data_IF_895931027634
#
_entry.id   IF_895931027634
#
_cell.length_a   1.000
_cell.length_b   1.000
_cell.length_c   1.000
_cell.angle_alpha   90.00
_cell.angle_beta   90.00
_cell.angle_gamma   90.00
#
_symmetry.space_group_name_H-M   'P 1'
#
loop_
_entity.id
_entity.type
_entity.pdbx_description
1 polymer ?
#
# COMPACT_ATOMS: atom_id res chain seq x y z
N UNK A 1 9.97 -0.93 -15.96
CA UNK A 1 9.65 -1.74 -15.65
C UNK A 1 7.47 -2.03 -15.18
N UNK A 2 7.49 -1.18 -14.06
CA UNK A 2 5.59 -0.65 -14.18
C UNK A 2 5.14 0.48 -15.65
N UNK A 3 5.96 1.21 -15.98
CA UNK A 3 5.91 2.18 -16.47
C UNK A 3 4.66 3.05 -16.63
N UNK A 4 3.44 2.67 -17.90
CA UNK A 4 2.45 3.24 -17.84
C UNK A 4 1.06 2.66 -16.70
N UNK A 5 2.23 1.51 -15.66
CA UNK A 5 1.08 1.42 -14.85
C UNK A 5 1.44 1.63 -13.55
N UNK A 6 2.52 2.46 -13.43
CA UNK A 6 2.56 3.54 -12.11
C UNK A 6 1.95 5.24 -12.54
N UNK A 7 2.58 5.83 -11.43
CA UNK A 7 1.99 7.54 -11.53
C UNK A 7 3.74 8.12 -12.14
N UNK A 8 4.17 9.06 -13.05
CA UNK A 8 4.70 9.60 -13.13
C UNK A 8 6.01 9.66 -12.71
N UNK A 9 7.23 8.94 -12.61
CA UNK A 9 8.34 9.61 -11.64
C UNK A 9 9.65 9.64 -11.93
N UNK A 10 10.81 10.30 -11.08
CA UNK A 10 11.75 10.22 -11.68
C UNK A 10 13.07 10.59 -10.58
N UNK A 11 13.81 9.92 -10.80
CA UNK A 11 14.99 10.14 -9.65
C UNK A 11 15.67 11.86 -9.59
N UNK A 12 15.58 12.11 -7.84
CA UNK A 12 15.78 13.19 -7.56
C UNK A 12 17.18 13.37 -7.57
N UNK A 13 18.14 14.43 -8.27
CA UNK A 13 19.72 14.32 -8.35
C UNK A 13 19.72 16.19 -7.44
N UNK A 14 21.14 16.62 -6.85
CA UNK A 14 21.22 18.33 -6.91
C UNK A 14 21.14 19.32 -7.64
N UNK A 15 20.84 18.60 -9.25
CA UNK A 15 20.49 19.88 -10.25
C UNK A 15 18.94 19.94 -10.04
N UNK A 16 18.19 18.89 -9.92
CA UNK A 16 17.14 18.97 -9.34
C UNK A 16 15.95 19.45 -8.85
N UNK A 17 16.76 18.99 -7.69
CA UNK A 17 15.78 19.25 -6.29
C UNK A 17 15.18 19.84 -6.19
N UNK A 18 15.05 21.29 -6.62
CA UNK A 18 14.55 22.62 -6.01
C UNK A 18 13.38 22.78 -7.12
N UNK A 19 13.83 22.15 -8.33
CA UNK A 19 12.58 22.19 -9.34
C UNK A 19 11.40 21.15 -8.99
N UNK A 20 11.64 20.50 -8.07
CA UNK A 20 10.79 19.01 -7.53
C UNK A 20 10.08 20.12 -6.10
N UNK A 21 10.66 20.16 -5.51
CA UNK A 21 10.19 20.99 -4.44
C UNK A 21 9.13 22.50 -4.75
N UNK A 22 9.52 22.95 -5.79
CA UNK A 22 8.56 24.14 -6.55
C UNK A 22 7.50 23.71 -6.80
N UNK A 23 7.61 22.31 -7.27
CA UNK A 23 5.88 21.76 -7.94
C UNK A 23 5.09 21.39 -6.70
N UNK A 24 5.23 21.45 -5.57
CA UNK A 24 4.53 21.74 -4.75
C UNK A 24 3.51 20.63 -4.64
N UNK A 25 3.45 19.67 -5.32
CA UNK A 25 2.51 18.15 -5.54
C UNK A 25 2.99 17.20 -5.87
N UNK A 26 2.76 16.15 -5.34
CA UNK A 26 3.57 15.01 -5.57
C UNK A 26 4.07 14.07 -4.34
N UNK A 27 5.25 13.90 -4.15
CA UNK A 27 5.71 12.43 -3.11
C UNK A 27 7.03 12.44 -3.91
N UNK A 28 7.83 12.50 -2.67
CA UNK A 28 9.57 12.34 -2.67
C UNK A 28 9.60 10.79 -2.05
N UNK A 29 10.35 9.87 -2.58
CA UNK A 29 9.96 8.76 -1.81
C UNK A 29 11.25 8.23 -2.05
N UNK A 30 12.24 7.44 -0.75
CA UNK A 30 13.23 6.88 -0.91
C UNK A 30 13.37 5.08 -1.62
N UNK A 31 14.22 4.64 -2.07
CA UNK A 31 14.22 3.55 -2.87
C UNK A 31 14.30 2.41 -2.05
N UNK A 32 14.90 2.52 -0.58
CA UNK A 32 14.93 1.77 0.31
C UNK A 32 14.20 2.46 1.42
N UNK A 33 13.06 2.04 1.73
CA UNK A 33 12.33 2.58 2.94
C UNK A 33 11.13 1.37 3.63
N UNK A 34 10.54 1.98 4.49
CA UNK A 34 9.94 1.20 5.47
C UNK A 34 8.49 2.34 5.26
N UNK A 35 7.19 1.96 4.55
CA UNK A 35 6.52 3.02 4.25
C UNK A 35 6.44 4.72 4.23
N UNK A 36 5.67 5.05 5.05
CA UNK A 36 5.36 6.51 5.05
C UNK A 36 6.69 7.52 6.34
N UNK A 37 7.40 6.81 6.20
CA UNK A 37 9.14 7.17 7.02
C UNK A 37 9.80 7.43 5.73
N UNK A 38 9.59 6.66 4.88
CA UNK A 38 10.58 7.10 3.39
C UNK A 38 9.50 7.88 2.40
N UNK A 39 8.73 8.26 2.72
CA UNK A 39 7.97 9.31 1.70
C UNK A 39 7.04 10.25 2.32
N UNK A 40 7.68 11.56 1.62
CA UNK A 40 7.06 12.61 1.78
C UNK A 40 6.34 13.34 1.16
N UNK A 41 5.44 13.62 1.32
CA UNK A 41 4.45 14.50 1.07
C UNK A 41 4.70 16.11 0.66
N UNK A 42 4.83 16.48 -0.75
CA UNK A 42 5.59 18.22 -1.16
C UNK A 42 4.51 19.26 -0.16
N UNK A 43 3.72 18.80 -0.11
CA UNK A 43 3.08 20.02 0.56
C UNK A 43 2.33 19.90 1.88
N UNK A 44 3.01 18.78 2.38
CA UNK A 44 2.64 19.06 4.25
C UNK A 44 3.99 18.59 4.88
N UNK A 45 4.94 18.29 3.94
CA UNK A 45 6.18 17.98 4.68
C UNK A 45 7.35 18.53 4.34
N UNK A 46 7.15 20.09 4.07
CA UNK A 46 8.05 21.03 3.22
C UNK A 46 8.99 21.30 4.46
N UNK A 47 9.18 21.36 5.67
CA UNK A 47 10.18 21.34 6.61
C UNK A 47 10.92 20.38 6.31
N UNK A 48 10.84 19.03 6.66
CA UNK A 48 11.47 17.55 6.80
C UNK A 48 11.74 17.74 5.36
N UNK A 49 11.42 18.12 4.24
CA UNK A 49 12.38 17.99 2.88
C UNK A 49 13.47 18.71 2.81
N UNK A 50 13.65 19.84 3.12
CA UNK A 50 14.42 20.56 3.45
C UNK A 50 15.32 20.13 4.41
N UNK A 51 15.16 19.81 5.68
CA UNK A 51 15.91 18.92 6.55
C UNK A 51 16.93 17.74 6.20
N UNK A 52 16.31 17.19 5.54
CA UNK A 52 16.29 16.00 4.59
C UNK A 52 17.85 16.60 3.10
N UNK A 53 17.36 17.47 3.00
CA UNK A 53 18.26 17.89 1.06
C UNK A 53 19.15 16.90 1.06
N UNK A 54 20.40 17.09 2.00
CA UNK A 54 21.94 16.29 1.77
C UNK A 54 21.28 14.36 1.79
N UNK A 55 20.35 13.87 2.25
CA UNK A 55 20.17 13.10 1.77
C UNK A 55 19.40 12.70 1.07
N UNK A 56 18.49 13.53 0.43
CA UNK A 56 17.76 12.96 -0.74
C UNK A 56 18.59 13.61 -2.24
N UNK A 57 19.21 14.29 -1.96
CA UNK A 57 20.41 14.86 -3.59
C UNK A 57 21.48 13.93 -3.24
N UNK A 58 21.98 13.73 -2.35
CA UNK A 58 23.36 12.79 -2.23
C UNK A 58 23.63 11.77 -1.00
N UNK A 59 23.13 11.24 -0.56
CA UNK A 59 22.89 10.23 0.09
C UNK A 59 23.04 9.14 -0.58
N UNK A 60 23.43 7.77 0.12
CA UNK A 60 24.07 6.81 -0.62
C UNK A 60 22.70 5.75 -0.82
N UNK A 61 21.14 6.46 -0.78
CA UNK A 61 20.27 6.03 -1.47
C UNK A 61 19.92 6.51 -2.23
N UNK A 62 18.77 6.10 -3.56
CA UNK A 62 18.40 6.97 -4.28
C UNK A 62 16.85 7.59 -3.89
N UNK A 63 16.47 8.90 -4.22
CA UNK A 63 15.63 9.63 -3.96
C UNK A 63 14.56 9.63 -5.34
N UNK A 64 13.56 9.53 -5.14
CA UNK A 64 12.27 9.74 -6.55
C UNK A 64 11.47 10.81 -6.29
N UNK A 65 11.27 11.32 -6.80
CA UNK A 65 9.82 12.15 -7.11
C UNK A 65 8.99 11.59 -7.93
N UNK A 66 7.71 11.06 -7.18
CA UNK A 66 6.43 11.05 -7.71
C UNK A 66 5.02 11.76 -8.30
N UNK A 67 4.69 12.22 -9.53
CA UNK A 67 3.44 13.00 -9.46
C UNK A 67 2.24 12.09 -8.46
N UNK A 68 1.78 12.66 -8.04
CA UNK A 68 0.51 12.67 -6.75
C UNK A 68 -0.52 11.46 -8.14
N UNK A 69 -0.73 10.28 -7.49
CA UNK A 69 -1.95 9.57 -8.61
C UNK A 69 -3.23 9.81 -7.37
N UNK A 70 -4.39 9.83 -8.33
CA UNK A 70 -5.73 10.30 -8.13
C UNK A 70 -6.70 8.93 -7.55
N UNK A 71 -7.01 9.12 -6.07
CA UNK A 71 -8.20 7.87 -5.93
C UNK A 71 -7.83 7.57 -4.66
N UNK A 72 -8.60 6.41 -4.01
CA UNK A 72 -8.65 5.71 -3.19
C UNK A 72 -7.62 4.70 -3.12
N UNK A 73 -6.87 4.78 -2.09
CA UNK A 73 -5.88 3.78 -2.19
C UNK A 73 -6.21 2.22 -1.59
N UNK A 74 -5.95 1.41 -2.13
CA UNK A 74 -6.71 -0.11 -2.08
C UNK A 74 -4.76 -0.92 -2.44
N UNK A 75 -5.12 -2.38 -1.66
CA UNK A 75 -4.31 -3.03 -1.42
C UNK A 75 -5.15 -4.70 -2.31
N UNK A 76 -3.94 -5.14 -3.33
CA UNK A 76 -3.84 -6.57 -3.33
C UNK A 76 -3.34 -7.94 -2.57
N UNK A 77 -3.54 -8.87 -2.31
CA UNK A 77 -2.52 -9.37 -1.49
C UNK A 77 -3.05 -10.80 -2.32
N UNK A 78 -1.39 -11.08 -3.41
CA UNK A 78 -0.84 -11.85 -4.20
C UNK A 78 -0.34 -13.02 -3.83
N UNK A 79 -0.78 -14.23 -3.50
CA UNK A 79 0.58 -15.72 -3.69
C UNK A 79 1.15 -15.96 -5.01
N UNK A 80 2.47 -15.51 -4.81
CA UNK A 80 2.66 -16.65 -6.11
C UNK A 80 3.17 -18.14 -5.80
N UNK A 81 3.45 -18.90 -6.66
CA UNK A 81 3.88 -20.18 -6.79
C UNK A 81 4.36 -20.53 -8.38
N UNK A 82 6.00 -20.77 -8.54
CA UNK A 82 6.27 -20.78 -9.70
C UNK A 82 5.81 -19.74 -10.73
N UNK A 83 4.81 -20.19 -11.80
CA UNK A 83 4.65 -18.97 -13.07
C UNK A 83 3.12 -19.05 -12.33
N UNK A 84 2.54 -19.10 -11.66
CA UNK A 84 0.92 -18.62 -10.84
C UNK A 84 0.98 -18.11 -9.91
N UNK A 85 -0.05 -16.95 -10.23
CA UNK A 85 -0.36 -16.14 -9.18
C UNK A 85 -2.48 -15.82 -8.93
N UNK A 86 -2.10 -16.36 -7.62
CA UNK A 86 -3.62 -15.92 -7.12
C UNK A 86 -3.86 -15.25 -6.34
N UNK A 87 -4.78 -14.69 -6.53
CA UNK A 87 -5.24 -12.99 -6.00
C UNK A 87 -5.92 -13.86 -4.71
N UNK A 88 -5.36 -13.80 -3.36
CA UNK A 88 -6.49 -13.60 -2.16
C UNK A 88 -7.32 -13.03 -1.63
N UNK A 89 -6.66 -11.66 -1.68
CA UNK A 89 -6.96 -10.39 -0.85
C UNK A 89 -7.29 -8.99 -1.70
N UNK A 90 -8.52 -7.94 -1.92
CA UNK A 90 -8.35 -6.63 -2.24
C UNK A 90 -8.91 -6.42 -1.05
N UNK A 91 -8.26 -4.87 -0.72
CA UNK A 91 -8.82 -4.07 0.41
C UNK A 91 -8.89 -2.61 -0.21
N UNK A 92 -9.55 -2.14 0.31
CA UNK A 92 -10.10 -0.68 0.72
C UNK A 92 -8.86 -0.09 1.75
N UNK A 93 -8.07 0.73 1.65
CA UNK A 93 -6.89 1.27 2.75
C UNK A 93 -7.31 2.59 3.20
N UNK A 94 -7.52 2.32 4.60
CA UNK A 94 -7.44 3.49 5.73
C UNK A 94 -5.70 4.34 5.95
N UNK A 95 -6.00 5.47 5.70
CA UNK A 95 -4.74 6.23 5.60
C UNK A 95 -4.69 7.81 6.79
N UNK A 96 -3.79 7.75 7.35
CA UNK A 96 -3.57 8.85 7.98
C UNK A 96 -2.32 9.77 7.29
N UNK A 97 -2.76 10.95 6.51
CA UNK A 97 -1.26 11.20 5.41
C UNK A 97 -0.87 9.92 4.57
N UNK A 98 0.31 9.71 4.97
CA UNK A 98 0.92 8.55 4.44
C UNK A 98 0.92 7.18 5.14
N UNK A 99 0.61 7.03 6.33
CA UNK A 99 0.84 6.07 7.44
C UNK A 99 -0.39 5.25 7.06
N UNK A 100 -0.36 3.96 7.12
CA UNK A 100 -1.42 2.67 6.75
C UNK A 100 -2.39 2.70 8.27
N UNK A 101 -3.43 2.89 8.40
CA UNK A 101 -4.09 2.79 10.12
C UNK A 101 -4.94 1.61 10.23
N UNK A 102 -5.23 1.14 8.69
CA UNK A 102 -6.57 0.12 8.65
C UNK A 102 -7.01 -0.17 7.18
N UNK A 103 -7.60 -1.37 7.54
CA UNK A 103 -8.51 -1.91 6.23
C UNK A 103 -9.58 -2.02 5.76
N UNK A 104 -10.18 -1.47 5.17
CA UNK A 104 -12.06 -2.88 4.66
C UNK A 104 -11.15 -3.88 3.60
N UNK A 105 -11.46 -5.07 3.86
CA UNK A 105 -11.46 -6.26 3.37
C UNK A 105 -12.65 -6.55 2.48
N UNK A 106 -12.29 -6.69 0.95
CA UNK A 106 -13.90 -6.63 0.01
C UNK A 106 -13.66 -7.84 -0.31
N UNK A 107 -14.89 -8.58 -0.66
CA UNK A 107 -14.98 -9.82 -1.13
C UNK A 107 -14.93 -9.52 -2.77
N UNK A 108 -13.79 -10.03 -3.14
CA UNK A 108 -13.26 -10.49 -4.64
C UNK A 108 -14.31 -10.79 -5.39
N UNK A 109 -14.88 -11.65 -5.29
CA UNK A 109 -15.97 -12.11 -6.33
C UNK A 109 -16.98 -10.47 -6.83
N UNK A 110 -16.85 -9.79 -5.43
CA UNK A 110 -18.60 -9.08 -5.47
C UNK A 110 -17.58 -7.08 -6.29
N UNK A 111 -16.04 -7.35 -6.51
CA UNK A 111 -15.96 -6.19 -7.13
C UNK A 111 -15.04 -6.04 -7.94
N UNK A 112 -14.26 -7.42 -8.30
CA UNK A 112 -13.54 -7.60 -9.51
C UNK A 112 -13.52 -7.25 -10.40
N UNK A 113 -13.80 -6.33 -11.19
CA UNK A 113 -14.17 -6.22 -12.61
C UNK A 113 -13.44 -6.69 -13.95
N UNK A 114 -13.26 -6.74 -14.95
CA UNK A 114 -12.96 -7.45 -16.44
C UNK A 114 -11.18 -6.21 -16.22
N UNK A 115 -12.17 -4.54 -16.28
CA UNK A 115 -10.65 -3.89 -16.40
C UNK A 115 -9.51 -4.66 -15.59
N UNK A 116 -10.20 -4.27 -13.53
CA UNK A 116 -8.84 -4.37 -12.71
C UNK A 116 -8.35 -5.64 -12.92
N UNK A 117 -8.98 -6.90 -13.05
CA UNK A 117 -8.60 -8.15 -13.02
C UNK A 117 -6.81 -7.99 -14.22
N UNK A 118 -7.82 -7.77 -15.46
CA UNK A 118 -6.67 -7.17 -16.78
C UNK A 118 -5.48 -6.20 -16.11
N UNK A 119 -5.42 -5.50 -15.40
CA UNK A 119 -4.75 -4.16 -14.74
C UNK A 119 -3.62 -5.08 -13.86
N UNK A 120 -4.49 -5.91 -13.08
CA UNK A 120 -3.36 -6.78 -11.97
C UNK A 120 -2.33 -7.62 -12.71
N UNK A 121 -3.08 -8.55 -13.90
CA UNK A 121 -2.82 -9.69 -14.41
C UNK A 121 -1.60 -9.14 -14.90
N UNK A 122 -1.57 -7.38 -15.66
CA UNK A 122 -0.59 -6.89 -16.05
C UNK A 122 0.71 -6.22 -15.85
N UNK A 123 0.34 -6.13 -14.13
CA UNK A 123 1.34 -5.47 -13.35
C UNK A 123 2.04 -6.90 -13.32
N UNK A 124 1.49 -8.36 -12.51
CA UNK A 124 2.01 -9.31 -12.40
C UNK A 124 2.91 -9.48 -13.83
N UNK A 125 2.72 -9.98 -14.78
CA UNK A 125 3.53 -10.01 -16.00
C UNK A 125 4.65 -9.28 -15.98
N UNK A 126 4.50 -8.08 -15.51
CA UNK A 126 5.58 -6.76 -15.40
C UNK A 126 6.40 -6.98 -15.00
N UNK A 127 6.30 -7.44 -13.37
CA UNK A 127 6.65 -7.95 -12.15
C UNK A 127 7.82 -9.13 -12.38
N UNK A 128 7.38 -10.03 -13.43
CA UNK A 128 7.28 -11.63 -13.13
C UNK A 128 8.97 -11.83 -12.91
N UNK A 129 9.70 -11.12 -13.89
CA UNK A 129 11.14 -11.18 -14.12
C UNK A 129 12.06 -10.77 -13.25
N UNK A 130 12.00 -9.96 -12.31
CA UNK A 130 11.41 -9.23 -10.80
C UNK A 130 11.68 -10.70 -10.22
N UNK A 131 11.15 -11.35 -9.48
CA UNK A 131 10.09 -12.34 -8.41
C UNK A 131 9.89 -13.66 -8.97
N UNK A 132 11.04 -14.10 -10.56
CA UNK A 132 10.59 -15.05 -11.08
C UNK A 132 10.91 -16.33 -9.96
N UNK A 133 11.76 -16.40 -8.86
CA UNK A 133 12.31 -17.25 -8.21
C UNK A 133 11.34 -16.75 -6.91
N UNK A 134 11.18 -15.96 -6.39
CA UNK A 134 10.36 -15.51 -5.79
C UNK A 134 9.06 -16.79 -5.66
N UNK A 135 8.47 -17.45 -4.19
CA UNK A 135 7.57 -17.82 -4.05
C UNK A 135 6.83 -17.28 -2.42
N UNK A 136 5.71 -16.99 -2.59
CA UNK A 136 5.51 -16.33 -1.25
C UNK A 136 3.91 -15.16 -1.65
N UNK A 137 3.94 -14.93 -0.54
CA UNK A 137 2.93 -13.91 -0.29
C UNK A 137 3.54 -12.38 -0.64
N UNK A 138 2.72 -11.63 -1.81
CA UNK A 138 3.32 -9.87 -1.55
C UNK A 138 1.75 -9.05 -2.17
N UNK A 139 1.70 -8.04 -1.28
CA UNK A 139 1.45 -6.62 -1.64
C UNK A 139 1.41 -6.19 -3.01
N UNK A 140 0.34 -6.07 -3.91
CA UNK A 140 0.35 -4.87 -4.56
C UNK A 140 -0.63 -3.54 -4.30
N UNK A 141 -0.19 -2.16 -3.77
CA UNK A 141 -0.58 -0.95 -3.61
C UNK A 141 -1.02 -0.07 -4.93
N UNK A 142 -2.06 0.26 -4.57
CA UNK A 142 -2.62 0.87 -5.87
C UNK A 142 -3.46 2.19 -5.38
N UNK A 143 -3.73 3.29 -6.37
CA UNK A 143 -4.58 4.55 -6.37
C UNK A 143 -5.97 3.64 -7.31
N UNK A 144 -7.23 3.84 -7.22
CA UNK A 144 -7.94 3.90 -8.23
C UNK A 144 -8.84 4.64 -7.91
N UNK A 145 -9.41 5.20 -9.38
CA UNK A 145 -10.29 6.24 -9.35
C UNK A 145 -11.30 5.76 -10.73
N UNK A 146 -12.11 6.47 -10.67
CA UNK A 146 -13.26 5.99 -12.23
C UNK A 146 -12.23 6.34 -13.38
N UNK A 147 -11.24 7.23 -13.73
CA UNK A 147 -10.40 7.58 -14.78
C UNK A 147 -9.08 6.74 -14.75
N UNK A 148 -8.44 6.36 -13.31
CA UNK A 148 -7.42 5.59 -13.63
C UNK A 148 -7.16 4.77 -12.54
N UNK A 149 -6.12 3.64 -12.71
CA UNK A 149 -5.83 2.68 -11.99
C UNK A 149 -4.16 2.91 -11.92
N UNK A 150 -3.52 2.87 -10.83
CA UNK A 150 -2.18 3.34 -10.84
C UNK A 150 -1.60 2.33 -9.56
N UNK A 151 -0.81 1.44 -9.98
CA UNK A 151 0.70 0.85 -8.79
C UNK A 151 1.47 1.93 -8.62
N UNK A 152 1.65 1.81 -7.11
CA UNK A 152 1.77 3.09 -6.24
C UNK A 152 3.33 1.87 -5.74
N UNK A 153 2.95 0.76 -4.93
CA UNK A 153 4.29 -0.39 -4.57
C UNK A 153 3.93 -1.69 -4.92
N UNK A 154 5.00 -2.54 -5.15
CA UNK A 154 4.93 -3.91 -4.58
C UNK A 154 5.28 -4.18 -4.03
N UNK A 155 4.90 -4.77 -2.74
CA UNK A 155 5.74 -5.54 -1.63
C UNK A 155 5.76 -7.21 -1.31
N UNK A 156 7.17 -7.07 -1.70
CA UNK A 156 7.63 -8.92 -2.01
C UNK A 156 7.79 -9.16 -0.19
N UNK A 157 6.29 -9.26 0.53
CA UNK A 157 6.46 -9.87 1.59
C UNK A 157 4.61 -10.11 1.80
N UNK A 158 4.68 -10.70 3.08
CA UNK A 158 3.61 -10.86 3.70
C UNK A 158 3.05 -9.23 4.28
N UNK A 159 2.02 -8.29 3.98
CA UNK A 159 1.76 -7.47 4.02
C UNK A 159 0.94 -7.22 5.56
N UNK A 160 0.26 -5.93 5.90
CA UNK A 160 -0.53 -5.99 7.56
C UNK A 160 -2.54 -6.03 7.02
N UNK A 161 -2.60 -5.83 5.72
CA UNK A 161 -4.02 -6.64 5.42
C UNK A 161 -3.75 -8.08 5.08
N UNK A 162 -2.56 -8.80 4.75
CA UNK A 162 -2.65 -10.31 4.49
C UNK A 162 -3.07 -10.92 5.36
N UNK A 163 -2.51 -10.97 6.75
CA UNK A 163 -3.42 -11.50 7.39
C UNK A 163 -4.62 -11.84 7.76
N UNK A 164 -5.16 -10.12 7.80
CA UNK A 164 -6.72 -10.32 7.60
C UNK A 164 -7.54 -10.87 6.59
N UNK A 165 -6.90 -10.41 5.64
CA UNK A 165 -7.76 -11.21 4.32
C UNK A 165 -7.81 -12.64 4.35
N UNK A 166 -6.43 -12.99 4.68
CA UNK A 166 -6.72 -14.97 5.09
C UNK A 166 -7.61 -15.20 6.09
N UNK A 167 -7.95 -14.66 7.37
CA UNK A 167 -8.65 -14.71 8.02
C UNK A 167 -10.35 -14.17 7.70
N UNK A 168 -10.58 -13.13 6.90
CA UNK A 168 -11.84 -12.84 6.62
C UNK A 168 -12.35 -13.94 5.07
N UNK A 169 -11.44 -14.83 4.52
CA UNK A 169 -11.81 -15.69 3.86
C UNK A 169 -12.16 -17.40 4.51
N UNK A 170 -11.37 -17.12 5.85
CA UNK A 170 -11.79 -18.48 6.63
C UNK A 170 -12.90 -18.36 6.92
N UNK A 171 -13.70 -17.31 7.09
CA UNK A 171 -15.07 -17.03 7.77
C UNK A 171 -16.05 -17.05 6.93
N UNK A 172 -15.49 -17.35 5.55
CA UNK A 172 -16.35 -17.72 4.48
C UNK A 172 -17.18 -16.47 3.61
N UNK A 173 -18.65 -16.21 3.60
CA UNK A 173 -19.62 -15.29 3.27
C UNK A 173 -19.49 -13.78 4.10
N UNK A 174 -18.82 -13.00 3.68
CA UNK A 174 -19.64 -11.51 4.41
C UNK A 174 -19.31 -10.76 3.38
N UNK A 175 -19.95 -9.42 3.51
CA UNK A 175 -19.72 -8.31 2.69
C UNK A 175 -19.01 -7.59 3.07
N UNK A 176 -17.77 -7.49 3.98
CA UNK A 176 -16.49 -6.47 4.09
C UNK A 176 -16.13 -7.03 5.76
N UNK A 177 -15.12 -7.17 5.75
CA UNK A 177 -14.41 -6.97 7.73
C UNK A 177 -13.49 -5.76 7.47
N UNK A 178 -13.67 -5.13 8.25
CA UNK A 178 -12.62 -4.10 8.93
C UNK A 178 -11.37 -4.57 9.19
N UNK A 179 -10.12 -3.76 8.95
CA UNK A 179 -9.29 -4.35 10.21
C UNK A 179 -8.85 -2.79 10.13
N UNK A 180 -8.01 -2.84 11.50
CA UNK A 180 -7.47 -1.83 12.50
C UNK A 180 -6.06 -2.01 13.52
N UNK A 181 -5.27 -1.35 13.36
CA UNK A 181 -3.90 -1.24 13.71
C UNK A 181 -3.61 -0.73 15.92
N UNK A 182 -4.79 0.20 15.52
CA UNK A 182 -4.77 0.88 16.74
C UNK A 182 -5.99 1.27 17.38
N UNK A 183 -6.92 0.29 17.73
CA UNK A 183 -8.46 0.19 18.40
C UNK A 183 -8.26 0.37 19.96
N UNK A 184 -8.37 1.42 20.93
CA UNK A 184 -8.40 1.55 22.03
C UNK A 184 -9.38 0.46 22.79
N UNK A 185 -8.98 -0.01 23.98
CA UNK A 185 -9.30 -1.73 24.53
C UNK A 185 -11.04 -1.62 24.56
N UNK A 186 -11.11 -0.28 24.86
CA UNK A 186 -12.67 0.35 25.69
C UNK A 186 -13.70 -0.15 24.26
N UNK A 187 -13.34 0.33 23.50
CA UNK A 187 -13.69 0.33 22.00
C UNK A 187 -13.63 -0.66 21.40
N UNK A 188 -13.20 -2.15 22.16
CA UNK A 188 -13.65 -3.38 21.02
C UNK A 188 -14.12 -4.04 21.64
N UNK A 189 -15.18 -4.26 20.58
CA UNK A 189 -16.61 -5.46 20.68
C UNK A 189 -16.65 -6.61 20.73
N UNK A 190 -17.46 -7.48 21.58
CA UNK A 190 -17.25 -9.11 21.37
C UNK A 190 -17.55 -9.59 20.44
N UNK A 191 -17.93 -9.17 19.35
CA UNK A 191 -18.05 -9.52 18.13
C UNK A 191 -16.55 -9.60 17.60
N UNK A 192 -15.99 -8.61 17.41
CA UNK A 192 -14.53 -8.61 17.27
C UNK A 192 -13.32 -9.44 17.17
N UNK A 193 -12.59 -9.94 16.40
CA UNK A 193 -11.88 -10.76 16.34
C UNK A 193 -10.47 -10.41 16.90
N UNK A 194 -9.91 -10.01 18.08
CA UNK A 194 -8.93 -9.74 18.32
C UNK A 194 -7.00 -10.63 18.07
N UNK A 195 -6.37 -9.52 17.05
CA UNK A 195 -5.21 -10.47 16.54
C UNK A 195 -4.05 -10.03 17.61
N UNK A 196 -3.58 -8.81 18.17
CA UNK A 196 -3.05 -8.78 19.70
C UNK A 196 -3.69 -7.64 20.17
N UNK A 197 -3.64 -7.53 21.58
CA UNK A 197 -3.95 -6.93 22.68
C UNK A 197 -2.72 -7.03 23.61
N UNK A 198 -2.80 -5.20 23.70
CA UNK A 198 -1.73 -4.56 24.25
C UNK A 198 -2.23 -3.80 25.65
N UNK A 199 -2.13 -4.65 26.83
CA UNK A 199 -2.69 -3.84 27.92
C UNK A 199 -1.97 -2.49 28.74
N UNK A 200 -0.47 -2.46 28.20
CA UNK A 200 0.36 -1.30 28.50
C UNK A 200 -0.05 -0.34 27.44
N UNK A 201 -0.34 -0.54 26.68
CA UNK A 201 -0.47 0.72 25.55
C UNK A 201 -1.85 0.91 25.54
N UNK A 202 -2.65 0.46 26.09
CA UNK A 202 -4.43 0.62 26.05
C UNK A 202 -4.53 -0.03 24.87
N UNK A 203 -4.10 -0.73 24.24
CA UNK A 203 -5.43 -0.15 22.27
C UNK A 203 -4.94 -2.08 21.65
N UNK A 204 -5.34 -2.27 20.92
CA UNK A 204 -5.54 -3.88 20.60
C UNK A 204 -5.50 -3.54 18.56
N UNK A 205 -4.94 -4.72 18.13
CA UNK A 205 -5.34 -4.52 16.78
C UNK A 205 -6.33 -6.10 16.47
N UNK A 206 -7.25 -5.54 15.84
CA UNK A 206 -8.86 -6.37 15.61
C UNK A 206 -9.24 -6.29 14.09
N UNK A 207 -9.99 -7.21 13.90
CA UNK A 207 -10.84 -7.44 13.09
C UNK A 207 -12.69 -7.85 13.07
N UNK A 208 -12.96 -6.79 12.44
CA UNK A 208 -14.39 -6.90 12.69
C UNK A 208 -15.19 -6.61 11.52
N UNK A 209 -15.82 -7.87 11.61
CA UNK A 209 -17.10 -8.54 10.07
C UNK A 209 -18.08 -7.91 10.03
N UNK A 210 -18.43 -7.49 9.14
CA UNK A 210 -19.89 -6.92 8.57
C UNK A 210 -20.42 -8.05 7.58
N UNK A 211 -21.46 -8.16 8.44
CA UNK A 211 -22.75 -9.25 7.42
C UNK A 211 -23.57 -8.37 6.77
#
# INVERSE_FOLDING_TARGET
>A
MLRELSPEFFVITPENFENVVKRKRGYIKAARGAGGFSVLNLKTDVREIVNRRHEITSGGVKWYYEVKARGVPHSMQIYKHGSEYTLYGFSEQYMDGTHFVGAKVLDIKAVMEDRLYNFVAETCRRIDSLIHSYTGFFGIDLMISKDSLDVLECNIRLTAATLPTLLANAIGIYRYVEYFEEVPLLSVDTADTVLVRSEYMGNAIIIRPYR
#
